data_IF_927784069491
#
_entry.id   IF_927784069491
#
_cell.length_a   1.000
_cell.length_b   1.000
_cell.length_c   1.000
_cell.angle_alpha   90.00
_cell.angle_beta   90.00
_cell.angle_gamma   90.00
#
_symmetry.space_group_name_H-M   'P 1'
#
loop_
_entity.id
_entity.type
_entity.pdbx_description
1 polymer ?
#
# COMPACT_ATOMS: atom_id res chain seq x y z
N UNK A 1 -24.53 -22.98 44.39
CA UNK A 1 -24.80 -23.15 42.89
C UNK A 1 -25.62 -21.96 42.21
N UNK A 2 -25.07 -21.24 41.72
CA UNK A 2 -24.80 -20.60 40.56
C UNK A 2 -26.31 -19.82 39.87
N UNK A 3 -25.90 -18.49 39.54
CA UNK A 3 -27.38 -17.80 39.33
C UNK A 3 -27.56 -18.00 37.42
N UNK A 4 -28.56 -17.52 37.10
CA UNK A 4 -29.13 -17.24 35.49
C UNK A 4 -30.14 -16.47 35.68
N UNK A 5 -30.13 -14.75 35.33
CA UNK A 5 -30.15 -14.24 34.02
C UNK A 5 -31.23 -14.58 33.41
N UNK A 6 -32.02 -13.43 32.95
CA UNK A 6 -32.33 -12.64 31.45
C UNK A 6 -32.98 -11.25 31.87
N UNK A 7 -32.04 -10.24 31.89
CA UNK A 7 -32.34 -8.86 30.84
C UNK A 7 -31.44 -8.26 30.48
N UNK A 8 -31.52 -8.07 29.00
CA UNK A 8 -32.70 -7.19 28.06
C UNK A 8 -32.30 -7.48 26.79
N UNK A 9 -34.07 -7.47 26.37
CA UNK A 9 -33.69 -6.81 24.74
C UNK A 9 -33.17 -5.28 25.32
N UNK A 10 -32.29 -4.77 23.77
CA UNK A 10 -33.35 -3.69 22.96
C UNK A 10 -32.18 -3.59 21.60
N UNK A 11 -32.22 -3.77 20.52
CA UNK A 11 -32.02 -3.35 19.29
C UNK A 11 -31.35 -1.88 19.43
N UNK A 12 -30.25 -1.71 19.05
CA UNK A 12 -30.00 -0.41 17.81
C UNK A 12 -29.01 -1.17 16.90
N UNK A 13 -29.38 -1.33 15.54
CA UNK A 13 -28.71 -1.42 14.43
C UNK A 13 -29.08 0.15 13.90
N UNK A 14 -28.16 0.55 13.22
CA UNK A 14 -27.69 1.73 12.04
C UNK A 14 -26.83 2.57 12.72
N UNK A 15 -25.64 2.53 12.26
CA UNK A 15 -25.00 3.68 11.72
C UNK A 15 -23.84 3.05 10.42
N UNK A 16 -24.94 3.35 9.50
CA UNK A 16 -24.59 3.26 7.80
C UNK A 16 -23.78 3.91 7.94
N UNK A 17 -21.88 3.76 7.61
CA UNK A 17 -21.18 4.51 7.07
C UNK A 17 -20.76 4.44 5.44
N UNK A 18 -22.26 5.21 5.29
CA UNK A 18 -21.72 5.81 3.63
C UNK A 18 -20.53 7.37 3.64
N UNK A 19 -19.62 7.02 3.25
CA UNK A 19 -18.87 7.33 2.97
C UNK A 19 -17.71 7.16 2.24
N UNK A 20 -17.94 5.66 1.52
CA UNK A 20 -17.62 5.43 0.23
C UNK A 20 -17.67 6.92 -0.79
N UNK A 21 -16.55 7.80 -0.74
CA UNK A 21 -16.16 8.22 -1.93
C UNK A 21 -15.40 7.40 -2.74
N UNK A 22 -15.96 6.55 -3.78
CA UNK A 22 -15.27 6.01 -4.37
C UNK A 22 -13.89 6.80 -5.09
N UNK A 23 -12.94 7.07 -3.93
CA UNK A 23 -11.70 7.64 -4.30
C UNK A 23 -10.88 6.40 -4.75
N UNK A 24 -10.72 6.07 -5.96
CA UNK A 24 -9.35 5.59 -7.22
C UNK A 24 -8.34 5.67 -6.49
N UNK A 25 -8.24 6.08 -4.95
CA UNK A 25 -6.92 6.25 -3.94
C UNK A 25 -6.75 4.86 -3.94
N UNK A 26 -5.71 4.51 -3.46
CA UNK A 26 -5.62 3.41 -2.82
C UNK A 26 -5.57 2.79 -1.13
N UNK A 27 -5.89 2.05 -0.81
CA UNK A 27 -6.74 2.26 1.02
C UNK A 27 -5.69 2.33 1.59
N UNK A 28 -5.39 2.70 2.85
CA UNK A 28 -4.50 3.44 4.16
C UNK A 28 -4.77 2.83 5.39
N UNK A 29 -5.17 1.26 5.38
CA UNK A 29 -5.56 0.62 6.73
C UNK A 29 -5.30 -0.83 6.52
N UNK A 30 -4.45 -1.27 5.46
CA UNK A 30 -3.71 -1.99 5.64
C UNK A 30 -3.22 -2.62 7.00
N UNK A 31 -3.20 -3.97 6.91
CA UNK A 31 -2.31 -4.68 7.97
C UNK A 31 -0.57 -4.46 7.56
N UNK A 32 0.64 -4.43 8.33
CA UNK A 32 1.67 -4.35 7.88
C UNK A 32 2.31 -5.41 7.05
N UNK A 33 1.59 -6.89 7.49
CA UNK A 33 1.80 -8.42 6.88
C UNK A 33 1.55 -8.19 5.70
N UNK A 34 0.34 -7.79 5.56
CA UNK A 34 -0.30 -8.04 4.02
C UNK A 34 0.70 -6.57 3.32
N UNK A 35 0.29 -5.66 3.62
CA UNK A 35 1.61 -4.50 2.70
C UNK A 35 2.91 -5.40 2.32
N UNK A 36 3.75 -5.75 3.47
CA UNK A 36 4.79 -6.37 2.88
C UNK A 36 4.91 -7.59 2.34
N UNK A 37 3.69 -8.28 2.18
CA UNK A 37 3.82 -9.63 1.81
C UNK A 37 3.49 -9.15 -0.09
N UNK A 38 2.54 -8.02 -0.44
CA UNK A 38 2.88 -7.21 -1.47
C UNK A 38 3.80 -6.44 -2.45
N UNK A 39 4.12 -5.79 -0.97
CA UNK A 39 5.84 -5.58 -1.64
C UNK A 39 6.81 -6.48 -1.60
N UNK A 40 6.99 -7.26 -1.22
CA UNK A 40 7.87 -8.39 -1.57
C UNK A 40 7.84 -9.45 -2.81
N UNK A 41 6.52 -9.55 -3.36
CA UNK A 41 6.24 -9.93 -4.25
C UNK A 41 6.81 -9.02 -5.25
N UNK A 42 6.13 -7.14 -5.44
CA UNK A 42 6.45 -6.53 -6.76
C UNK A 42 8.08 -6.22 -6.42
N UNK A 43 8.43 -6.24 -5.20
CA UNK A 43 10.20 -5.75 -5.28
C UNK A 43 10.96 -7.46 -5.81
N UNK A 44 10.18 -8.50 -6.09
CA UNK A 44 10.78 -9.41 -6.48
C UNK A 44 10.76 -9.56 -8.05
N UNK A 45 9.62 -9.32 -8.13
CA UNK A 45 9.28 -9.20 -9.86
C UNK A 45 10.44 -7.89 -10.53
N UNK A 46 10.46 -6.87 -9.87
CA UNK A 46 11.06 -6.00 -10.51
C UNK A 46 12.58 -6.08 -10.82
N UNK A 47 13.41 -7.14 -10.50
CA UNK A 47 14.34 -8.06 -10.49
C UNK A 47 14.23 -8.78 -12.26
N UNK A 48 13.03 -8.72 -12.57
CA UNK A 48 12.85 -9.80 -13.46
C UNK A 48 12.28 -9.41 -14.68
N UNK A 49 12.58 -9.83 -15.93
CA UNK A 49 12.27 -9.49 -17.90
C UNK A 49 10.51 -9.52 -17.60
N UNK A 50 9.88 -10.18 -16.97
CA UNK A 50 8.47 -10.36 -17.35
C UNK A 50 7.73 -9.23 -16.80
N UNK A 51 7.09 -8.73 -17.83
CA UNK A 51 6.64 -7.38 -17.41
C UNK A 51 4.56 -7.59 -16.52
N UNK A 52 4.45 -8.77 -17.28
CA UNK A 52 2.99 -8.88 -16.86
C UNK A 52 3.34 -9.50 -15.31
N UNK A 53 4.01 -9.87 -14.69
CA UNK A 53 4.25 -10.61 -13.60
C UNK A 53 4.73 -8.77 -12.84
N UNK A 54 5.50 -7.83 -13.11
CA UNK A 54 5.78 -7.12 -12.81
C UNK A 54 4.81 -5.96 -12.74
N UNK A 55 3.70 -5.66 -13.62
CA UNK A 55 2.45 -5.18 -13.40
C UNK A 55 1.39 -5.32 -12.54
N UNK A 56 1.21 -6.73 -12.44
CA UNK A 56 0.31 -7.39 -11.47
C UNK A 56 0.42 -7.24 -10.23
N UNK A 57 1.95 -7.25 -9.66
CA UNK A 57 2.40 -7.47 -8.47
C UNK A 57 2.58 -6.02 -7.92
N UNK A 58 2.76 -4.82 -9.51
CA UNK A 58 2.54 -3.49 -8.45
C UNK A 58 0.89 -3.17 -8.57
N UNK A 59 0.02 -3.91 -9.21
CA UNK A 59 -1.40 -3.76 -9.22
C UNK A 59 -2.12 -4.36 -7.33
N UNK A 60 -1.10 -5.57 -7.12
CA UNK A 60 -1.45 -6.05 -5.96
C UNK A 60 -1.20 -5.38 -4.61
N UNK A 61 -0.27 -4.24 -5.04
CA UNK A 61 0.26 -3.53 -4.12
C UNK A 61 -0.65 -2.39 -3.89
N UNK A 62 -1.23 -2.09 -4.99
CA UNK A 62 -1.84 -1.06 -5.10
C UNK A 62 -3.33 -0.91 -4.60
N UNK A 63 -4.63 -2.51 -4.79
CA UNK A 63 -5.09 -2.83 -4.05
C UNK A 63 -5.23 -3.42 -2.58
N UNK A 64 -3.61 -3.61 -1.90
CA UNK A 64 -3.82 -3.50 -0.75
C UNK A 64 -3.43 -2.26 0.01
N UNK A 65 -2.57 -1.54 -0.75
CA UNK A 65 -2.86 -0.37 -0.22
C UNK A 65 -1.63 0.01 0.35
N UNK A 66 -1.48 0.94 1.54
CA UNK A 66 -0.96 1.08 2.92
C UNK A 66 -1.49 0.88 4.49
N UNK A 67 -0.81 0.73 4.94
CA UNK A 67 -0.58 0.34 6.49
C UNK A 67 -1.08 1.92 7.33
N UNK A 68 -2.05 1.50 8.72
CA UNK A 68 -2.56 3.19 8.77
C UNK A 68 -1.23 3.82 9.52
N UNK A 69 -1.06 5.06 9.46
CA UNK A 69 -0.19 5.65 10.55
C UNK A 69 0.68 5.74 8.87
N UNK A 70 1.37 4.97 7.71
CA UNK A 70 2.22 5.47 7.03
C UNK A 70 2.47 7.14 6.38
N UNK A 71 3.42 7.27 6.23
CA UNK A 71 3.76 8.97 5.92
C UNK A 71 3.00 9.24 4.83
N UNK A 72 3.04 10.52 4.53
CA UNK A 72 2.05 11.28 3.32
C UNK A 72 3.49 11.07 2.19
N UNK A 73 4.47 10.38 2.15
CA UNK A 73 5.31 10.87 0.85
C UNK A 73 4.75 9.47 0.38
N UNK A 74 5.01 8.33 1.62
CA UNK A 74 5.06 7.18 0.98
C UNK A 74 3.74 6.60 0.55
N UNK A 75 2.78 7.47 1.13
CA UNK A 75 1.29 7.18 0.48
C UNK A 75 1.16 7.27 -0.57
N UNK A 76 1.78 8.80 -0.97
CA UNK A 76 1.77 9.41 -2.20
C UNK A 76 2.86 8.61 -3.36
N UNK A 77 3.32 7.68 -3.10
CA UNK A 77 4.33 6.74 -3.26
C UNK A 77 3.78 6.11 -4.12
N UNK A 78 2.58 5.55 -3.44
CA UNK A 78 1.92 4.21 -3.97
C UNK A 78 0.44 4.66 -4.84
N UNK A 79 -0.02 5.51 -4.57
CA UNK A 79 -0.82 6.13 -5.91
C UNK A 79 -0.21 6.51 -7.35
N UNK A 80 1.16 7.07 -7.29
CA UNK A 80 2.13 6.66 -8.46
C UNK A 80 1.67 5.32 -8.79
N UNK A 81 1.79 4.31 -8.08
CA UNK A 81 1.69 3.49 -8.62
C UNK A 81 0.28 2.84 -9.34
N UNK A 82 -0.94 3.23 -8.56
CA UNK A 82 -1.83 2.66 -8.89
C UNK A 82 -1.87 3.87 -10.21
N UNK A 83 -1.51 5.01 -10.51
CA UNK A 83 -1.70 5.68 -11.78
C UNK A 83 -0.75 4.94 -12.64
N UNK A 84 0.40 4.54 -12.46
CA UNK A 84 0.94 4.11 -13.31
C UNK A 84 0.41 2.59 -13.70
N UNK A 85 0.20 1.55 -12.85
CA UNK A 85 -0.92 0.80 -13.59
C UNK A 85 -1.85 0.69 -14.23
N UNK A 86 -2.66 1.80 -14.19
CA UNK A 86 -3.79 2.96 -15.03
C UNK A 86 -3.14 2.65 -16.56
N UNK A 87 -2.25 3.60 -16.42
CA UNK A 87 -1.28 4.17 -17.54
C UNK A 87 -1.18 3.21 -18.39
N UNK A 88 -0.70 1.97 -18.26
CA UNK A 88 -0.38 1.32 -18.84
C UNK A 88 -0.78 0.97 -19.85
N UNK A 89 -0.79 2.06 -21.42
CA UNK A 89 -1.33 2.23 -22.64
C UNK A 89 -0.60 1.12 -23.53
N UNK A 90 -1.36 -0.07 -24.14
CA UNK A 90 -0.95 -1.25 -24.99
C UNK A 90 0.46 -0.86 -26.07
N UNK A 91 1.82 -0.73 -25.32
CA UNK A 91 2.94 -0.56 -26.43
C UNK A 91 4.23 0.13 -25.42
N UNK A 92 3.90 0.71 -24.85
CA UNK A 92 5.49 1.21 -23.98
C UNK A 92 5.84 0.41 -22.40
N UNK A 93 6.78 -0.39 -22.08
CA UNK A 93 7.01 -0.89 -20.88
C UNK A 93 7.85 -0.31 -20.13
N UNK A 94 7.59 1.20 -19.46
CA UNK A 94 8.46 1.86 -19.10
C UNK A 94 8.05 1.28 -17.26
N UNK A 95 9.44 1.04 -16.56
CA UNK A 95 9.23 0.70 -15.12
C UNK A 95 8.82 2.28 -14.29
N UNK A 96 8.06 2.32 -13.18
CA UNK A 96 7.14 3.49 -12.44
C UNK A 96 8.14 4.58 -12.46
N UNK A 97 9.51 4.22 -12.17
CA UNK A 97 10.86 5.16 -11.85
C UNK A 97 11.16 6.10 -13.58
N UNK A 98 10.49 5.18 -14.73
CA UNK A 98 10.44 5.82 -15.88
C UNK A 98 9.81 6.51 -16.48
N UNK A 99 8.35 6.19 -15.96
CA UNK A 99 7.29 6.48 -16.13
C UNK A 99 7.06 8.11 -15.14
N UNK A 100 7.63 7.67 -14.14
CA UNK A 100 6.93 9.19 -13.40
C UNK A 100 7.56 10.31 -13.70
N UNK A 101 7.26 11.55 -13.61
CA UNK A 101 8.02 13.15 -13.36
C UNK A 101 9.44 12.99 -12.23
N UNK A 102 10.07 13.60 -12.83
CA UNK A 102 11.32 13.55 -12.11
C UNK A 102 11.71 13.81 -10.67
N UNK A 103 10.96 14.61 -10.75
CA UNK A 103 10.10 15.54 -9.19
C UNK A 103 9.93 14.40 -7.94
N UNK A 104 8.72 13.06 -8.69
CA UNK A 104 8.52 11.84 -7.96
C UNK A 104 9.35 10.61 -7.93
N UNK A 105 10.64 10.70 -8.56
CA UNK A 105 11.64 9.68 -8.46
C UNK A 105 11.80 9.46 -7.32
N UNK A 106 12.14 10.93 -6.50
CA UNK A 106 12.67 10.04 -4.91
C UNK A 106 11.68 9.68 -3.98
N UNK A 107 10.48 10.11 -4.46
CA UNK A 107 9.26 9.62 -3.48
C UNK A 107 9.05 7.93 -3.59
N UNK A 108 9.25 7.57 -4.89
CA UNK A 108 9.50 5.90 -5.40
C UNK A 108 10.48 5.43 -4.66
N UNK A 109 11.87 6.04 -4.62
CA UNK A 109 13.09 5.51 -3.91
C UNK A 109 12.92 5.36 -2.43
N UNK A 110 12.04 6.28 -2.02
CA UNK A 110 12.05 6.55 -0.49
C UNK A 110 11.02 5.87 -0.54
N UNK A 111 10.01 5.14 -0.90
CA UNK A 111 9.27 3.90 -0.49
C UNK A 111 9.87 2.83 -0.69
N UNK A 112 10.68 2.55 -1.46
CA UNK A 112 11.36 1.21 -1.57
C UNK A 112 12.45 1.23 -0.30
N UNK A 113 12.78 2.77 0.35
CA UNK A 113 13.85 2.54 1.68
C UNK A 113 12.77 2.27 2.82
N UNK A 114 11.31 2.86 2.75
CA UNK A 114 10.72 2.75 4.28
C UNK A 114 10.22 0.75 4.21
N UNK A 115 9.67 0.45 3.22
CA UNK A 115 9.22 -0.54 3.05
C UNK A 115 10.00 -1.22 3.36
N UNK A 116 11.21 -1.90 3.23
CA UNK A 116 12.66 -2.59 3.71
C UNK A 116 12.38 -2.37 5.62
N UNK A 117 12.65 -0.92 5.91
CA UNK A 117 12.31 -0.82 7.40
C UNK A 117 11.16 -1.22 8.06
N UNK A 118 10.00 -0.85 7.36
CA UNK A 118 8.56 -1.37 7.92
C UNK A 118 8.46 -2.66 7.70
N UNK A 119 8.88 -3.43 6.78
CA UNK A 119 8.57 -5.26 6.66
C UNK A 119 9.91 -5.92 7.35
N UNK A 120 11.09 -5.05 7.93
CA UNK A 120 11.86 -5.86 9.08
C UNK A 120 11.86 -5.73 10.41
N UNK A 121 10.96 -4.79 10.63
CA UNK A 121 11.05 -4.55 11.80
C UNK A 121 8.91 -5.20 12.53
N UNK A 122 8.55 -5.16 11.60
CA UNK A 122 6.90 -5.36 11.73
C UNK A 122 6.28 -4.17 12.12
N UNK A 123 6.89 -2.92 11.84
CA UNK A 123 6.05 -1.52 12.65
C UNK A 123 6.11 -0.90 11.41
N UNK A 124 5.19 0.35 11.36
CA UNK A 124 5.75 1.47 10.44
C UNK A 124 6.21 2.52 10.54
N UNK A 125 7.53 2.83 9.53
CA UNK A 125 8.68 3.69 10.08
C UNK A 125 7.71 5.02 10.01
N UNK A 126 8.69 5.59 10.22
CA UNK A 126 8.65 7.23 9.69
C UNK A 126 9.14 7.59 8.07
N UNK A 127 8.78 8.89 7.96
CA UNK A 127 9.72 9.15 6.66
C UNK A 127 10.94 9.37 6.68
N UNK A 128 11.06 8.47 5.82
CA UNK A 128 13.06 8.90 5.43
C UNK A 128 13.50 7.91 6.54
N UNK A 129 12.93 6.83 7.20
CA UNK A 129 13.90 5.80 7.55
C UNK A 129 14.28 4.97 7.09
N UNK A 130 16.06 5.49 6.50
CA UNK A 130 16.63 4.55 5.88
C UNK A 130 17.98 4.06 7.14
N UNK A 131 17.58 2.90 7.23
CA UNK A 131 18.41 2.29 8.34
C UNK A 131 20.04 2.07 7.54
N UNK A 132 20.33 2.10 6.35
CA UNK A 132 21.53 2.50 6.15
C UNK A 132 21.79 4.14 5.94
N UNK A 133 21.42 5.24 6.47
CA UNK A 133 21.89 6.43 7.15
C UNK A 133 23.00 7.15 5.54
N UNK A 134 22.25 6.59 4.07
CA UNK A 134 23.64 7.58 2.92
C UNK A 134 22.14 8.55 2.78
#
# INVERSE_FOLDING_TARGET
MTARALTALTSAALLVALAGCSSDAPPTDASVDAYCDAYTEWALTTEGTDWEAYSEAAGRLVEVGTPEGTPDAERHAVELFADWVRSEAPGERLSIAQWAPEEDRAGIYGLMDWSQVTCVTGEVAETGANPLGR
#
